data_IF_563907033533
#
_entry.id   IF_563907033533
#
_cell.length_a   1.000
_cell.length_b   1.000
_cell.length_c   1.000
_cell.angle_alpha   90.00
_cell.angle_beta   90.00
_cell.angle_gamma   90.00
#
_symmetry.space_group_name_H-M   'P 1'
#
loop_
_entity.id
_entity.type
_entity.pdbx_description
1 polymer ?
#
# COMPACT_ATOMS: atom_id res chain seq x y z
N UNK A 1 -12.75 3.09 21.31
CA UNK A 1 -11.31 3.78 20.02
C UNK A 1 -11.17 1.94 19.37
N UNK A 2 -11.35 2.47 18.38
CA UNK A 2 -11.59 1.07 16.99
C UNK A 2 -10.04 0.91 16.23
N UNK A 3 -9.76 -0.15 16.48
CA UNK A 3 -8.80 -0.93 15.21
C UNK A 3 -9.02 -2.22 14.59
N UNK A 4 -8.66 -2.56 13.43
CA UNK A 4 -9.02 -3.80 12.75
C UNK A 4 -8.01 -4.46 11.92
N UNK A 5 -8.21 -5.62 12.56
CA UNK A 5 -6.63 -6.54 11.60
C UNK A 5 -7.67 -7.50 11.03
N UNK A 6 -7.67 -7.43 9.50
CA UNK A 6 -8.26 -7.87 8.47
C UNK A 6 -7.49 -9.65 8.42
N UNK A 7 -8.74 -10.58 8.65
CA UNK A 7 -8.29 -12.14 8.23
C UNK A 7 -7.71 -12.21 6.63
N UNK A 8 -8.12 -12.01 5.92
CA UNK A 8 -8.37 -11.76 4.26
C UNK A 8 -7.00 -10.88 3.54
N UNK A 9 -6.45 -10.16 4.37
CA UNK A 9 -5.07 -9.62 4.16
C UNK A 9 -3.78 -10.42 4.55
N UNK A 10 -2.45 -10.01 4.34
CA UNK A 10 -1.32 -10.37 4.89
C UNK A 10 -1.59 -10.30 6.71
N UNK A 11 -1.23 -11.54 7.26
CA UNK A 11 -0.85 -10.81 8.72
C UNK A 11 0.12 -10.01 9.07
N UNK A 12 -0.01 -8.88 9.86
CA UNK A 12 1.03 -7.79 10.30
C UNK A 12 2.15 -8.47 11.00
N UNK A 13 3.32 -8.38 10.40
CA UNK A 13 4.48 -9.18 10.96
C UNK A 13 5.03 -8.37 12.48
N UNK A 14 4.22 -7.75 13.68
CA UNK A 14 4.27 -7.13 14.42
C UNK A 14 3.11 -6.90 15.53
N UNK A 15 3.44 -6.20 16.55
CA UNK A 15 2.14 -5.92 17.58
C UNK A 15 1.11 -4.62 16.78
N UNK A 16 0.99 -4.93 16.21
CA UNK A 16 -0.09 -3.45 15.27
C UNK A 16 -1.00 -4.26 14.44
N UNK A 17 -2.49 -3.12 13.93
CA UNK A 17 -3.57 -3.62 13.65
C UNK A 17 -2.83 -3.28 12.09
N UNK A 18 -3.95 -3.56 11.40
CA UNK A 18 -3.99 -2.73 9.55
C UNK A 18 -4.38 -1.76 9.58
N UNK A 19 -5.53 -1.41 10.52
CA UNK A 19 -5.83 0.07 10.56
C UNK A 19 -6.80 0.98 12.51
N UNK A 20 -6.31 1.86 12.58
CA UNK A 20 -6.56 2.63 13.89
C UNK A 20 -7.31 3.54 13.76
N UNK A 21 -8.69 3.80 14.40
CA UNK A 21 -9.02 5.12 14.76
C UNK A 21 -8.28 5.52 15.46
N UNK A 22 -8.14 7.33 15.61
CA UNK A 22 -8.02 8.30 16.75
C UNK A 22 -8.94 9.54 16.20
N UNK A 23 -9.73 9.92 17.18
CA UNK A 23 -10.69 10.87 16.98
C UNK A 23 -11.17 10.47 16.07
N UNK A 24 -11.59 11.96 14.70
CA UNK A 24 -11.66 12.00 13.85
C UNK A 24 -10.69 11.52 12.15
N UNK A 25 -9.85 10.98 12.99
CA UNK A 25 -8.86 10.22 12.21
C UNK A 25 -8.98 8.96 11.82
N UNK A 26 -8.15 8.27 10.81
CA UNK A 26 -7.91 6.66 10.92
C UNK A 26 -6.58 7.10 10.59
N UNK A 27 -5.86 6.19 10.59
CA UNK A 27 -4.66 6.13 10.22
C UNK A 27 -4.27 3.77 9.71
N UNK A 28 -4.10 4.00 8.91
CA UNK A 28 -3.61 3.02 7.79
C UNK A 28 -2.17 2.39 8.15
N UNK A 29 -1.42 1.35 8.95
CA UNK A 29 -0.72 0.82 9.00
C UNK A 29 0.22 0.53 7.71
N UNK A 30 1.97 0.75 7.34
CA UNK A 30 2.25 0.47 6.42
C UNK A 30 2.10 -0.98 5.46
N UNK A 31 1.58 -0.43 4.67
CA UNK A 31 1.16 -1.36 3.68
C UNK A 31 2.02 -1.77 2.32
N UNK A 32 2.45 -3.28 1.88
CA UNK A 32 3.18 -3.60 0.64
C UNK A 32 2.34 -3.90 0.15
N UNK A 33 2.78 -5.14 -1.15
CA UNK A 33 2.49 -5.51 -1.84
C UNK A 33 2.33 -6.80 -1.96
N UNK A 34 2.41 -7.41 -0.37
CA UNK A 34 2.47 -8.73 0.01
C UNK A 34 1.19 -9.56 0.06
N UNK A 35 1.62 -10.90 -0.44
CA UNK A 35 -0.14 -11.55 -0.36
C UNK A 35 -0.64 -12.40 1.36
N UNK A 36 -1.72 -12.77 1.29
CA UNK A 36 -1.71 -13.44 2.83
C UNK A 36 -0.90 -14.90 2.92
N UNK A 37 -0.26 -15.53 1.90
CA UNK A 37 0.55 -16.43 1.47
C UNK A 37 1.74 -16.28 1.84
N UNK A 38 2.55 -14.34 2.20
CA UNK A 38 3.40 -13.76 1.84
C UNK A 38 4.44 -13.77 0.70
N UNK A 39 3.67 -14.43 -0.51
CA UNK A 39 4.24 -13.96 -1.76
C UNK A 39 4.43 -12.53 -1.76
N UNK A 40 5.18 -12.02 -2.85
CA UNK A 40 5.01 -10.74 -3.48
C UNK A 40 4.87 -10.23 -4.71
N UNK A 41 3.13 -9.79 -4.42
CA UNK A 41 3.18 -9.18 -6.49
C UNK A 41 3.87 -8.39 -6.84
N UNK A 42 4.18 -8.17 -7.89
CA UNK A 42 5.38 -8.10 -8.89
C UNK A 42 6.71 -8.25 -8.87
N UNK A 43 7.01 -9.22 -8.14
CA UNK A 43 8.46 -9.95 -7.58
C UNK A 43 8.29 -11.54 -7.94
N UNK A 44 8.72 -11.63 -9.02
CA UNK A 44 8.72 -13.19 -10.08
C UNK A 44 9.97 -13.48 -9.30
N UNK A 45 10.51 -14.61 -9.69
CA UNK A 45 11.95 -15.24 -9.32
C UNK A 45 12.22 -16.41 -10.25
N UNK A 46 13.02 -15.80 -11.44
CA UNK A 46 13.30 -16.58 -13.00
C UNK A 46 14.08 -18.33 -12.35
N UNK A 47 13.79 -19.03 -13.66
CA UNK A 47 14.76 -20.65 -13.23
C UNK A 47 16.45 -19.97 -12.72
N UNK A 48 17.01 -19.02 -12.80
CA UNK A 48 18.28 -18.34 -12.63
C UNK A 48 18.29 -17.59 -11.76
N UNK A 49 17.33 -17.40 -10.46
CA UNK A 49 17.52 -16.91 -9.29
C UNK A 49 17.13 -15.76 -9.49
N UNK A 50 17.07 -15.06 -10.53
CA UNK A 50 16.92 -13.62 -10.87
C UNK A 50 15.46 -12.59 -10.07
N UNK A 51 15.35 -11.86 -9.59
CA UNK A 51 14.34 -11.10 -9.42
C UNK A 51 13.75 -10.49 -10.38
N UNK A 52 12.37 -10.15 -10.76
CA UNK A 52 12.13 -9.23 -11.44
C UNK A 52 11.08 -8.71 -10.77
N UNK A 53 11.33 -7.36 -10.45
CA UNK A 53 10.01 -6.35 -9.60
C UNK A 53 9.32 -5.63 -11.24
N UNK A 54 8.51 -5.35 -10.56
CA UNK A 54 7.32 -4.67 -11.18
C UNK A 54 6.60 -3.35 -10.52
N UNK A 55 7.00 -2.51 -10.78
CA UNK A 55 6.78 -1.60 -9.74
C UNK A 55 5.02 -1.27 -9.80
N UNK A 56 4.69 -0.98 -11.28
CA UNK A 56 3.35 -0.79 -11.65
C UNK A 56 2.13 -1.82 -10.90
N UNK A 57 2.47 -3.12 -10.76
CA UNK A 57 2.01 -4.06 -10.45
C UNK A 57 1.93 -3.97 -8.91
N UNK A 58 2.83 -3.80 -8.22
CA UNK A 58 2.87 -3.30 -6.70
C UNK A 58 2.29 -2.46 -5.86
N UNK A 59 2.26 -1.30 -6.75
CA UNK A 59 1.99 -0.11 -6.79
C UNK A 59 -0.01 -0.13 -6.59
N UNK A 60 -0.50 -1.09 -7.83
CA UNK A 60 -1.57 -1.41 -7.88
C UNK A 60 -1.81 -2.04 -6.83
N UNK A 61 -1.33 -3.19 -6.45
CA UNK A 61 -1.63 -4.45 -5.01
C UNK A 61 -1.73 -3.09 -3.84
N UNK A 62 -0.82 -2.65 -3.61
CA UNK A 62 -0.70 -1.67 -2.43
C UNK A 62 -1.82 -0.82 -2.40
N UNK A 63 -2.40 -0.29 -3.12
CA UNK A 63 -3.55 0.76 -3.26
C UNK A 63 -4.96 -0.05 -2.90
N UNK A 64 -4.59 -0.85 -3.76
CA UNK A 64 -5.95 -2.28 -3.68
C UNK A 64 -6.39 -2.56 -2.35
N UNK A 65 -4.72 -3.24 -1.62
CA UNK A 65 -4.95 -3.45 -0.47
C UNK A 65 -5.04 -2.32 0.74
N UNK A 66 -4.87 -0.92 0.73
CA UNK A 66 -5.14 0.12 1.78
C UNK A 66 -6.86 0.31 1.05
N UNK A 67 -7.51 0.52 -0.36
CA UNK A 67 -8.61 0.50 -0.53
C UNK A 67 -9.74 -0.58 0.69
N UNK A 68 -9.68 -1.94 0.55
CA UNK A 68 -10.17 -3.18 0.84
C UNK A 68 -10.11 -2.67 2.65
N UNK A 69 -8.72 -2.67 3.39
CA UNK A 69 -8.59 -2.04 4.25
C UNK A 69 -9.66 -0.31 4.75
N UNK A 70 -9.56 -0.22 4.32
CA UNK A 70 -10.74 1.65 4.17
C UNK A 70 -12.14 1.12 4.00
N UNK A 71 -12.41 0.49 3.56
CA UNK A 71 -13.84 -0.20 3.29
C UNK A 71 -14.31 -1.02 4.76
N UNK A 72 -13.38 -1.29 5.38
CA UNK A 72 -13.58 -2.50 6.34
C UNK A 72 -14.17 -0.91 7.64
N UNK A 73 -13.98 0.20 7.22
CA UNK A 73 -14.45 0.94 8.15
C UNK A 73 -15.14 2.12 7.94
N UNK A 74 -16.12 1.79 6.76
CA UNK A 74 -16.83 2.89 5.85
C UNK A 74 -16.02 3.69 5.10
N UNK A 75 -14.88 3.43 4.74
CA UNK A 75 -14.57 4.68 4.05
C UNK A 75 -13.95 4.55 2.86
N UNK A 76 -13.11 5.30 1.80
CA UNK A 76 -13.38 5.05 0.38
C UNK A 76 -11.26 5.84 0.27
N UNK A 77 -10.77 5.26 -0.79
CA UNK A 77 -9.61 6.10 -1.22
C UNK A 77 -10.32 7.70 -1.07
N UNK A 78 -10.97 8.43 -1.51
CA UNK A 78 -10.93 9.94 -1.29
C UNK A 78 -11.07 10.35 -0.05
N UNK A 79 -11.38 9.37 1.15
CA UNK A 79 -11.07 10.05 2.22
C UNK A 79 -9.77 9.89 2.88
N UNK A 80 -8.66 9.92 1.95
CA UNK A 80 -7.04 9.83 2.12
C UNK A 80 -7.12 11.24 1.91
N UNK A 81 -6.22 11.73 2.94
CA UNK A 81 -5.65 13.18 2.85
C UNK A 81 -4.57 13.49 2.88
N UNK A 82 -3.20 12.15 2.97
CA UNK A 82 -1.81 11.95 3.38
C UNK A 82 -2.00 10.79 3.26
N UNK A 83 -0.28 11.16 2.45
CA UNK A 83 0.92 9.59 1.75
C UNK A 83 1.99 9.71 1.72
N UNK A 84 2.71 8.49 2.60
CA UNK A 84 3.99 8.63 2.76
C UNK A 84 4.20 7.61 2.34
N UNK A 85 4.98 7.67 0.94
CA UNK A 85 5.65 6.29 0.14
C UNK A 85 6.84 6.31 0.57
N UNK A 86 7.69 4.69 0.74
CA UNK A 86 8.92 4.62 0.58
C UNK A 86 9.04 3.75 -0.50
N UNK A 87 10.12 4.13 -1.71
CA UNK A 87 10.85 3.83 -2.73
C UNK A 87 12.62 3.38 -2.60
N UNK A 88 12.35 1.95 -3.17
CA UNK A 88 14.02 1.49 -2.79
C UNK A 88 14.84 1.27 -4.18
N UNK A 89 14.07 2.29 -5.05
CA UNK A 89 14.93 2.68 -6.25
C UNK A 89 13.88 3.61 -7.21
N UNK A 90 14.66 4.78 -6.87
CA UNK A 90 14.07 5.96 -7.71
C UNK A 90 13.80 6.29 -9.21
N UNK A 91 14.14 4.93 -9.64
CA UNK A 91 13.83 4.85 -11.36
C UNK A 91 12.80 4.45 -11.48
N UNK A 92 12.00 4.03 -10.58
CA UNK A 92 10.71 3.62 -10.40
C UNK A 92 9.63 4.49 -10.22
N UNK A 93 10.02 5.65 -10.02
CA UNK A 93 8.84 6.88 -9.71
C UNK A 93 8.23 6.93 -10.45
N UNK A 94 8.20 7.04 -11.96
CA UNK A 94 7.54 6.97 -13.14
C UNK A 94 6.57 6.37 -13.02
N UNK A 95 7.15 5.23 -13.10
CA UNK A 95 5.83 3.78 -12.74
C UNK A 95 4.66 3.91 -11.70
N UNK A 96 5.21 4.26 -10.84
CA UNK A 96 4.56 4.55 -9.72
C UNK A 96 3.94 6.08 -9.52
N UNK A 97 4.00 6.70 -10.21
CA UNK A 97 3.17 8.09 -10.44
C UNK A 97 1.96 7.43 -11.71
N UNK A 98 2.62 7.36 -12.65
CA UNK A 98 1.36 6.67 -13.65
C UNK A 98 0.15 5.81 -12.68
N UNK A 99 0.71 4.42 -12.00
CA UNK A 99 -0.54 4.01 -11.25
C UNK A 99 -0.83 4.89 -10.27
N UNK A 100 -0.05 5.70 -9.66
CA UNK A 100 -0.96 6.30 -8.54
C UNK A 100 -2.40 7.31 -9.55
N UNK A 101 -1.50 8.03 -10.55
CA UNK A 101 -2.64 9.40 -10.71
C UNK A 101 -4.05 8.23 -10.77
N UNK A 102 -3.62 7.00 -11.59
CA UNK A 102 -5.19 6.08 -11.83
C UNK A 102 -6.05 6.30 -10.98
N UNK A 103 -5.93 6.26 -9.36
CA UNK A 103 -6.15 5.93 -8.21
C UNK A 103 -6.54 7.87 -7.79
N UNK A 104 -5.71 8.48 -7.75
CA UNK A 104 -5.53 9.60 -6.91
C UNK A 104 -5.97 10.86 -7.63
N UNK A 105 -6.11 11.05 -8.95
CA UNK A 105 -5.93 12.02 -9.80
C UNK A 105 -7.15 13.37 -9.52
N UNK A 106 -8.42 12.64 -9.11
CA UNK A 106 -9.66 13.71 -8.71
C UNK A 106 -9.26 13.97 -6.99
N UNK A 107 -9.39 13.13 -5.90
CA UNK A 107 -8.75 13.39 -4.55
C UNK A 107 -7.61 13.93 -4.30
N UNK A 108 -6.62 13.78 -4.95
CA UNK A 108 -5.45 14.10 -4.82
C UNK A 108 -4.56 14.83 -3.27
N UNK A 109 -4.49 13.56 -2.69
CA UNK A 109 -4.49 13.54 -1.49
C UNK A 109 -2.54 14.20 -1.54
N UNK A 110 -2.27 15.08 -0.66
CA UNK A 110 -0.81 15.43 -0.14
C UNK A 110 -0.02 14.20 -0.11
N UNK A 111 1.15 14.42 -0.63
CA UNK A 111 1.91 12.66 -0.85
C UNK A 111 3.30 13.13 -0.67
N UNK A 112 4.15 12.86 0.12
CA UNK A 112 5.52 12.48 0.61
C UNK A 112 6.01 11.24 -0.19
N UNK A 113 7.49 11.47 -1.00
CA UNK A 113 7.53 10.11 -1.41
C UNK A 113 9.27 10.64 -1.04
N UNK A 114 9.80 9.21 -0.50
CA UNK A 114 10.90 9.04 -0.10
C UNK A 114 11.80 8.01 -0.35
N UNK A 115 13.05 8.04 -0.58
CA UNK A 115 13.79 7.01 -1.28
C UNK A 115 14.51 6.00 0.10
N UNK A 116 14.60 4.98 0.05
CA UNK A 116 14.95 4.43 1.51
C UNK A 116 15.97 2.98 1.11
N UNK A 117 16.37 2.69 1.85
CA UNK A 117 17.46 1.38 1.51
C UNK A 117 16.77 0.07 1.78
#
# INVERSE_FOLDING_TARGET
>A
MSSKTLSEKATPRGTYPHIRRAGDYLFVSGISARRTDNSIVGAQVDDQGTTRLDIQMQTRAVIDNIEDILKSMDCTLSDIVDVTTFLVNMNDFGGYNEVYAEYFSESRPARTTVAVH
#
